data_IF_159015517606
#
_entry.id   IF_159015517606
#
_cell.length_a   1.000
_cell.length_b   1.000
_cell.length_c   1.000
_cell.angle_alpha   90.00
_cell.angle_beta   90.00
_cell.angle_gamma   90.00
#
_symmetry.space_group_name_H-M   'P 1'
#
loop_
_entity.id
_entity.type
_entity.pdbx_description
1 polymer ?
#
# COMPACT_ATOMS: atom_id res chain seq x y z
N UNK A 1 4.60 7.16 -44.16
CA UNK A 1 3.07 7.74 -43.62
C UNK A 1 4.14 8.08 -41.76
N UNK A 2 3.19 9.35 -41.61
CA UNK A 2 4.07 10.11 -40.64
C UNK A 2 3.28 9.72 -39.19
N UNK A 3 4.37 9.23 -38.41
CA UNK A 3 3.82 8.90 -37.03
C UNK A 3 2.48 9.95 -36.27
N UNK A 4 2.43 10.90 -36.60
CA UNK A 4 1.25 12.02 -36.37
C UNK A 4 0.18 11.29 -37.09
N UNK A 5 0.21 10.57 -38.34
CA UNK A 5 -1.22 10.60 -39.02
C UNK A 5 -1.71 9.21 -38.36
N UNK A 6 -0.57 8.28 -38.10
CA UNK A 6 -1.08 6.96 -37.57
C UNK A 6 -1.48 7.20 -35.99
N UNK A 7 -1.32 8.08 -35.30
CA UNK A 7 -1.78 8.42 -33.57
C UNK A 7 -3.13 9.01 -34.38
N UNK A 8 -3.23 9.52 -35.20
CA UNK A 8 -4.97 10.26 -35.34
C UNK A 8 -5.68 9.55 -36.12
N UNK A 9 -5.63 8.40 -36.65
CA UNK A 9 -6.11 6.92 -36.94
C UNK A 9 -6.65 6.56 -35.53
N UNK A 10 -5.88 6.36 -34.52
CA UNK A 10 -6.33 5.49 -33.56
C UNK A 10 -7.25 6.18 -32.33
N UNK A 11 -7.11 7.91 -32.33
CA UNK A 11 -7.79 8.68 -31.74
C UNK A 11 -9.06 8.70 -31.70
N UNK A 12 -9.17 9.12 -33.57
CA UNK A 12 -10.59 8.10 -33.83
C UNK A 12 -11.30 6.93 -33.79
N UNK A 13 -10.46 5.81 -33.81
CA UNK A 13 -10.91 4.85 -33.61
C UNK A 13 -11.44 4.62 -32.26
N UNK A 14 -10.82 4.89 -31.05
CA UNK A 14 -10.76 4.89 -29.45
C UNK A 14 -12.04 5.81 -29.47
N UNK A 15 -12.17 7.05 -30.09
CA UNK A 15 -13.44 8.04 -30.31
C UNK A 15 -15.12 7.16 -30.47
N UNK A 16 -14.57 6.54 -31.56
CA UNK A 16 -15.93 5.54 -32.26
C UNK A 16 -16.29 4.50 -31.30
N UNK A 17 -15.04 3.85 -30.66
CA UNK A 17 -15.31 2.59 -29.62
C UNK A 17 -15.95 3.36 -28.29
N UNK A 18 -15.93 4.29 -28.07
CA UNK A 18 -16.05 4.75 -27.23
C UNK A 18 -17.89 5.15 -27.00
N UNK A 19 -17.77 5.94 -28.10
CA UNK A 19 -19.54 6.42 -28.87
C UNK A 19 -20.36 5.25 -29.06
N UNK A 20 -19.62 4.10 -28.94
CA UNK A 20 -20.72 2.74 -29.18
C UNK A 20 -20.70 2.09 -28.02
N UNK A 21 -20.27 2.24 -27.04
CA UNK A 21 -20.27 1.74 -25.96
C UNK A 21 -21.04 2.70 -24.92
N UNK A 22 -21.67 4.14 -25.07
CA UNK A 22 -22.37 4.51 -24.36
C UNK A 22 -24.16 4.42 -24.55
N UNK A 23 -24.39 3.96 -25.73
CA UNK A 23 -25.84 3.61 -25.87
C UNK A 23 -25.97 2.14 -25.49
N UNK A 24 -25.10 1.14 -25.21
CA UNK A 24 -25.20 -0.15 -24.53
C UNK A 24 -25.48 0.02 -23.09
N UNK A 25 -24.77 0.89 -22.34
CA UNK A 25 -24.44 1.50 -20.71
C UNK A 25 -25.69 2.44 -20.36
N UNK A 26 -26.41 3.21 -21.50
CA UNK A 26 -27.98 3.57 -21.37
C UNK A 26 -28.63 2.28 -21.72
N UNK A 27 -28.83 0.94 -22.60
CA UNK A 27 -29.45 0.11 -22.32
C UNK A 27 -29.50 -0.46 -21.16
N UNK A 28 -28.18 -1.02 -20.76
CA UNK A 28 -28.04 -1.81 -19.55
C UNK A 28 -28.58 -1.04 -18.21
N UNK A 29 -28.85 0.65 -18.56
CA UNK A 29 -29.35 1.22 -16.78
C UNK A 29 -30.80 1.41 -17.10
N UNK A 30 -31.29 1.31 -18.52
CA UNK A 30 -33.25 1.42 -18.96
C UNK A 30 -33.46 -0.62 -18.73
N UNK A 31 -32.45 -1.22 -18.55
CA UNK A 31 -32.99 -2.70 -18.31
C UNK A 31 -34.05 -3.29 -17.30
N UNK A 32 -35.19 -3.12 -18.18
CA UNK A 32 -36.56 -3.84 -16.68
C UNK A 32 -36.33 -5.69 -17.17
N UNK A 33 -36.28 -6.00 -16.05
CA UNK A 33 -36.46 -7.71 -16.35
C UNK A 33 -37.92 -7.65 -16.91
N UNK A 34 -38.41 -8.10 -17.62
CA UNK A 34 -39.46 -8.47 -18.25
C UNK A 34 -39.66 -10.07 -17.67
N UNK A 35 -41.07 -10.01 -17.27
CA UNK A 35 -41.35 -11.45 -16.53
C UNK A 35 -41.01 -12.66 -17.49
N UNK A 36 -40.06 -13.68 -16.52
CA UNK A 36 -40.03 -14.19 -17.54
C UNK A 36 -38.76 -14.31 -18.50
N UNK A 37 -37.94 -13.26 -18.41
CA UNK A 37 -37.15 -13.57 -19.11
C UNK A 37 -35.64 -13.10 -18.21
N UNK A 38 -35.24 -14.22 -17.72
CA UNK A 38 -33.93 -14.29 -17.03
C UNK A 38 -33.03 -13.46 -17.07
N UNK A 39 -32.44 -13.35 -15.87
CA UNK A 39 -31.16 -12.15 -15.16
C UNK A 39 -30.18 -12.52 -17.02
N UNK A 40 -30.21 -13.29 -17.43
CA UNK A 40 -29.06 -13.72 -18.75
C UNK A 40 -29.15 -12.70 -19.44
N UNK A 41 -29.85 -12.20 -20.36
CA UNK A 41 -29.79 -10.89 -21.36
C UNK A 41 -29.30 -9.57 -20.47
N UNK A 42 -29.45 -9.48 -19.39
CA UNK A 42 -28.99 -7.92 -18.50
C UNK A 42 -27.33 -8.69 -18.14
N UNK A 43 -26.44 -9.97 -18.16
CA UNK A 43 -25.69 -10.81 -17.66
C UNK A 43 -24.57 -10.58 -19.46
N UNK A 44 -25.34 -11.00 -20.09
CA UNK A 44 -24.90 -10.69 -21.49
C UNK A 44 -24.71 -9.17 -21.84
N UNK A 45 -25.16 -8.64 -21.92
CA UNK A 45 -25.29 -7.10 -22.74
C UNK A 45 -23.65 -6.27 -21.17
N UNK A 46 -23.99 -6.96 -20.11
CA UNK A 46 -22.85 -6.28 -19.08
C UNK A 46 -21.43 -7.27 -19.15
N UNK A 47 -21.48 -8.29 -19.77
CA UNK A 47 -20.01 -8.49 -20.32
C UNK A 47 -19.67 -8.13 -21.82
N UNK A 48 -20.62 -7.98 -22.37
CA UNK A 48 -20.51 -7.27 -23.68
C UNK A 48 -20.02 -6.01 -23.81
N UNK A 49 -20.80 -5.21 -22.85
CA UNK A 49 -20.08 -3.77 -22.01
C UNK A 49 -18.78 -3.69 -21.86
N UNK A 50 -18.35 -4.85 -20.79
CA UNK A 50 -16.97 -4.86 -20.23
C UNK A 50 -15.98 -4.66 -21.36
N UNK A 51 -16.43 -6.17 -22.38
CA UNK A 51 -15.15 -6.46 -22.85
C UNK A 51 -14.92 -5.29 -23.61
N UNK A 52 -15.94 -4.29 -24.17
CA UNK A 52 -15.76 -3.15 -24.78
C UNK A 52 -15.07 -2.28 -24.48
N UNK A 53 -15.03 -2.12 -23.15
CA UNK A 53 -14.83 -1.34 -22.69
C UNK A 53 -13.06 -1.28 -22.34
N UNK A 54 -12.76 -2.75 -21.96
CA UNK A 54 -11.68 -3.58 -21.74
C UNK A 54 -10.81 -3.09 -23.00
N UNK A 55 -11.27 -3.37 -24.24
CA UNK A 55 -10.82 -2.92 -25.45
C UNK A 55 -10.60 -1.78 -25.98
N UNK A 56 -11.67 -0.55 -25.41
CA UNK A 56 -10.62 0.91 -25.68
C UNK A 56 -9.67 1.21 -24.59
N UNK A 57 -9.73 0.37 -23.56
CA UNK A 57 -8.55 0.85 -22.38
C UNK A 57 -7.14 0.13 -23.14
N UNK A 58 -7.32 -0.96 -23.18
CA UNK A 58 -6.21 -1.58 -24.17
C UNK A 58 -5.21 -0.46 -25.41
N UNK A 59 -6.54 -0.05 -26.08
CA UNK A 59 -6.09 0.71 -27.39
C UNK A 59 -5.72 2.31 -26.71
N UNK A 60 -5.77 2.71 -25.58
CA UNK A 60 -5.66 3.82 -24.72
C UNK A 60 -4.40 3.43 -24.47
N UNK A 61 -3.67 2.68 -23.78
CA UNK A 61 -2.40 2.29 -23.50
C UNK A 61 -1.91 2.46 -24.51
N UNK A 62 -2.27 2.02 -25.75
CA UNK A 62 -1.33 2.21 -26.61
C UNK A 62 -1.02 3.28 -27.22
N UNK A 63 -1.93 3.94 -26.67
CA UNK A 63 -2.22 5.81 -27.61
C UNK A 63 -1.09 6.05 -26.57
N UNK A 64 -1.13 5.80 -25.21
CA UNK A 64 0.01 6.70 -24.67
C UNK A 64 0.68 6.48 -24.64
N UNK A 65 1.40 5.13 -25.05
CA UNK A 65 3.02 4.76 -25.15
C UNK A 65 3.48 5.74 -26.66
N UNK A 66 2.32 5.53 -27.67
CA UNK A 66 2.53 6.11 -28.43
C UNK A 66 3.11 7.75 -28.52
N UNK A 67 2.05 8.38 -27.70
CA UNK A 67 2.30 9.52 -27.33
C UNK A 67 3.62 10.01 -26.37
N UNK A 68 3.81 8.91 -25.65
CA UNK A 68 4.81 9.68 -24.59
C UNK A 68 6.43 8.87 -25.69
N UNK A 69 6.14 8.02 -26.44
CA UNK A 69 7.06 7.99 -27.61
C UNK A 69 7.43 8.99 -28.92
N UNK A 70 6.65 9.87 -28.61
CA UNK A 70 6.30 11.65 -29.35
C UNK A 70 7.35 12.67 -28.56
N UNK A 71 6.94 12.19 -27.26
CA UNK A 71 7.46 13.42 -26.36
C UNK A 71 8.85 12.96 -25.95
N UNK A 72 9.43 11.92 -26.05
CA UNK A 72 10.86 11.63 -25.69
C UNK A 72 11.57 11.64 -26.80
N UNK A 73 11.06 11.30 -28.06
CA UNK A 73 12.18 11.73 -29.43
C UNK A 73 11.93 12.82 -29.69
N UNK A 74 11.48 14.21 -28.90
CA UNK A 74 11.46 15.38 -28.63
C UNK A 74 12.84 16.15 -28.58
N UNK A 75 13.34 15.33 -26.99
CA UNK A 75 14.49 15.05 -26.54
C UNK A 75 15.96 15.27 -27.23
N UNK A 76 15.91 14.44 -28.54
CA UNK A 76 16.89 13.57 -28.93
C UNK A 76 16.99 14.53 -30.19
N UNK A 77 17.97 15.80 -29.99
CA UNK A 77 18.89 16.26 -30.99
C UNK A 77 18.25 17.80 -31.22
N UNK A 78 19.31 18.78 -30.64
CA UNK A 78 19.82 20.16 -31.16
C UNK A 78 19.96 20.37 -32.42
N UNK A 79 18.76 21.30 -32.24
CA UNK A 79 18.10 21.43 -33.98
C UNK A 79 17.52 22.44 -33.66
N UNK A 80 17.18 23.72 -34.87
CA UNK A 80 16.76 24.95 -34.30
C UNK A 80 15.41 24.99 -34.62
N UNK A 81 14.66 26.16 -33.88
CA UNK A 81 13.53 26.18 -33.52
C UNK A 81 12.27 26.91 -34.69
N UNK A 82 12.91 26.92 -36.08
CA UNK A 82 12.06 27.80 -36.87
C UNK A 82 11.41 26.51 -37.64
N UNK A 83 11.75 25.45 -37.68
CA UNK A 83 11.16 24.17 -38.70
C UNK A 83 10.03 23.53 -37.57
N UNK A 84 9.83 23.83 -36.29
CA UNK A 84 8.73 22.64 -35.50
C UNK A 84 7.51 23.74 -35.39
N UNK A 85 7.60 24.10 -35.20
CA UNK A 85 6.10 25.36 -35.12
C UNK A 85 4.84 24.60 -35.45
N UNK A 86 4.46 24.03 -36.89
CA UNK A 86 3.45 23.31 -37.31
C UNK A 86 3.32 21.87 -36.46
N UNK A 87 4.24 21.20 -36.60
CA UNK A 87 4.48 19.72 -36.42
C UNK A 87 4.28 19.71 -34.52
N UNK A 88 4.93 20.79 -33.23
CA UNK A 88 4.58 20.72 -32.26
C UNK A 88 3.17 20.93 -31.75
N UNK A 89 2.28 22.35 -32.73
CA UNK A 89 1.42 22.35 -32.31
C UNK A 89 0.36 21.39 -32.53
N UNK A 90 0.55 20.37 -33.95
CA UNK A 90 -0.15 19.10 -34.15
C UNK A 90 -0.02 17.96 -33.07
N UNK A 91 0.83 17.52 -32.54
CA UNK A 91 1.34 16.64 -31.26
C UNK A 91 0.54 17.32 -29.84
N UNK A 92 0.90 18.68 -29.84
CA UNK A 92 -0.28 19.23 -28.24
C UNK A 92 -1.76 19.24 -28.64
N UNK A 93 -2.36 19.20 -30.20
CA UNK A 93 -3.42 18.57 -30.11
C UNK A 93 -3.90 17.83 -30.04
N UNK A 94 -3.13 16.74 -30.56
CA UNK A 94 -3.24 14.74 -30.44
C UNK A 94 -3.08 14.76 -28.88
N UNK A 95 -2.19 15.17 -27.96
CA UNK A 95 -2.05 14.90 -26.32
C UNK A 95 -3.47 15.49 -25.31
N UNK A 96 -3.99 17.01 -25.76
CA UNK A 96 -5.14 17.12 -25.65
C UNK A 96 -6.12 16.28 -25.64
N UNK A 97 -6.14 15.90 -27.11
CA UNK A 97 -7.33 14.91 -27.27
C UNK A 97 -7.31 13.59 -26.60
N UNK A 98 -6.07 13.02 -26.45
CA UNK A 98 -5.98 11.65 -25.92
C UNK A 98 -6.10 12.25 -24.51
N UNK A 99 -5.66 12.99 -23.53
CA UNK A 99 -6.12 13.00 -21.91
C UNK A 99 -8.24 13.38 -22.23
N UNK A 100 -8.43 13.99 -22.94
CA UNK A 100 -9.67 14.09 -23.01
C UNK A 100 -10.80 12.41 -23.01
N UNK A 101 -9.94 12.03 -24.01
CA UNK A 101 -10.92 10.39 -24.03
C UNK A 101 -10.39 9.90 -22.95
N UNK A 102 -9.44 9.87 -22.40
CA UNK A 102 -9.04 9.22 -21.19
C UNK A 102 -9.83 9.07 -19.80
N UNK A 103 -10.33 11.20 -19.92
CA UNK A 103 -11.79 11.45 -19.15
C UNK A 103 -12.85 10.63 -18.98
N UNK A 104 -13.04 10.79 -20.50
CA UNK A 104 -14.44 10.26 -21.06
C UNK A 104 -14.43 8.44 -20.99
N UNK A 105 -12.97 7.96 -20.90
CA UNK A 105 -13.13 6.31 -20.44
C UNK A 105 -13.27 6.63 -19.21
N UNK A 106 -13.12 6.99 -17.86
CA UNK A 106 -12.94 7.42 -16.78
C UNK A 106 -14.55 7.16 -16.46
N UNK A 107 -14.88 8.31 -17.20
CA UNK A 107 -16.70 8.68 -17.00
C UNK A 107 -17.29 7.87 -17.33
N UNK A 108 -17.37 6.69 -18.80
CA UNK A 108 -18.06 5.81 -18.84
C UNK A 108 -18.10 4.26 -18.40
N UNK A 109 -16.72 4.30 -17.65
CA UNK A 109 -16.42 2.90 -16.61
C UNK A 109 -17.71 3.44 -15.19
N UNK A 110 -17.38 4.68 -14.72
CA UNK A 110 -18.13 5.20 -13.77
C UNK A 110 -19.84 5.17 -14.25
N UNK A 111 -20.55 5.31 -15.27
CA UNK A 111 -21.68 5.49 -15.67
C UNK A 111 -22.24 4.21 -15.67
N UNK A 112 -21.37 3.27 -16.12
CA UNK A 112 -21.40 1.61 -16.31
C UNK A 112 -21.37 0.88 -14.46
N UNK A 113 -20.58 1.02 -13.75
CA UNK A 113 -20.86 0.53 -12.81
C UNK A 113 -22.19 1.12 -12.08
N UNK A 114 -22.70 2.83 -11.88
CA UNK A 114 -23.76 2.65 -11.97
C UNK A 114 -24.87 2.04 -12.36
N UNK A 115 -25.40 2.56 -13.89
CA UNK A 115 -25.65 1.50 -14.87
C UNK A 115 -26.27 -0.03 -13.83
N UNK A 116 -25.30 -0.48 -13.85
CA UNK A 116 -25.09 -2.22 -13.30
C UNK A 116 -25.69 -2.21 -12.08
N UNK A 117 -25.61 -1.40 -11.00
CA UNK A 117 -26.11 -1.43 -10.10
C UNK A 117 -27.89 -0.85 -9.91
N UNK A 118 -28.24 0.01 -10.75
CA UNK A 118 -29.18 0.21 -11.28
C UNK A 118 -30.25 -0.77 -11.72
N UNK A 119 -29.49 -1.89 -12.67
CA UNK A 119 -30.05 -2.52 -13.35
C UNK A 119 -30.64 -3.84 -12.54
N UNK A 120 -29.25 -3.99 -11.48
CA UNK A 120 -29.60 -4.95 -10.43
C UNK A 120 -31.09 -4.87 -9.34
N UNK A 121 -30.99 -3.69 -9.07
CA UNK A 121 -32.30 -2.90 -8.46
C UNK A 121 -33.74 -3.17 -8.89
N UNK A 122 -33.58 -2.58 -10.42
CA UNK A 122 -34.61 -3.35 -10.95
C UNK A 122 -34.79 -4.04 -11.18
N UNK A 123 -34.04 -5.45 -11.83
CA UNK A 123 -34.51 -6.44 -11.60
C UNK A 123 -34.86 -7.35 -9.78
N UNK A 124 -34.13 -6.68 -8.92
CA UNK A 124 -34.53 -7.32 -7.98
C UNK A 124 -36.32 -6.87 -7.35
N UNK A 125 -36.47 -5.59 -7.87
CA UNK A 125 -37.64 -5.29 -7.96
C UNK A 125 -38.51 -6.08 -8.76
N UNK A 126 -38.43 -6.13 -10.17
CA UNK A 126 -39.44 -6.97 -10.57
C UNK A 126 -39.80 -8.65 -9.96
N UNK A 127 -38.39 -9.37 -9.43
CA UNK A 127 -38.58 -10.61 -8.98
C UNK A 127 -39.13 -10.10 -7.18
N UNK A 128 -39.27 -8.94 -6.96
CA UNK A 128 -40.60 -9.33 -5.64
C UNK A 128 -41.61 -8.97 -6.02
N UNK A 129 -41.99 -8.56 -6.93
CA UNK A 129 -43.46 -8.15 -7.39
C UNK A 129 -43.50 -9.88 -8.06
N UNK A 130 -42.93 -10.61 -8.35
CA UNK A 130 -43.53 -11.65 -9.59
C UNK A 130 -43.44 -12.71 -7.95
N UNK A 131 -42.71 -12.28 -6.91
CA UNK A 131 -43.19 -13.32 -5.51
C UNK A 131 -44.30 -13.10 -5.17
N UNK A 132 -44.54 -11.79 -4.77
CA UNK A 132 -45.60 -11.51 -4.29
C UNK A 132 -47.28 -11.89 -5.35
N UNK A 133 -47.26 -11.77 -6.66
CA UNK A 133 -48.23 -12.39 -7.67
C UNK A 133 -48.62 -13.95 -7.55
N UNK A 134 -47.13 -14.37 -7.24
CA UNK A 134 -47.44 -16.39 -7.05
C UNK A 134 -47.66 -16.22 -5.79
N UNK A 135 -47.46 -15.74 -4.59
CA UNK A 135 -48.18 -15.83 -3.54
C UNK A 135 -49.46 -15.19 -2.81
N UNK A 136 -50.03 -14.23 -3.65
CA UNK A 136 -51.54 -13.98 -3.90
C UNK A 136 -52.29 -14.61 -4.25
N UNK A 137 -51.58 -15.81 -5.70
CA UNK A 137 -52.39 -16.75 -5.92
C UNK A 137 -52.37 -17.94 -5.46
N UNK A 138 -51.78 -18.16 -3.93
CA UNK A 138 -51.93 -19.51 -3.36
C UNK A 138 -52.77 -19.53 -2.34
N UNK A 139 -52.59 -18.27 -2.13
CA UNK A 139 -54.28 -18.22 -0.46
C UNK A 139 -55.74 -17.88 -1.08
N UNK A 140 -55.66 -17.94 -2.45
CA UNK A 140 -56.89 -18.07 -2.99
C UNK A 140 -57.93 -19.62 -3.10
N UNK A 141 -56.57 -20.48 -2.88
CA UNK A 141 -57.12 -22.07 -3.22
C UNK A 141 -57.95 -23.09 -2.03
N UNK A 142 -57.30 -22.36 -0.81
CA UNK A 142 -57.72 -23.50 0.27
C UNK A 142 -58.80 -23.40 1.14
N UNK A 143 -59.52 -22.40 0.49
CA UNK A 143 -60.94 -22.19 1.28
C UNK A 143 -62.19 -22.75 0.55
N UNK A 144 -62.03 -24.14 0.85
CA UNK A 144 -63.75 -24.77 1.34
C UNK A 144 -63.75 -26.32 1.01
N UNK A 145 -64.05 -27.28 1.86
CA UNK A 145 -65.16 -28.03 1.90
C UNK A 145 -65.54 -28.77 3.49
N UNK A 146 -66.44 -28.91 4.02
CA UNK A 146 -66.49 -29.83 5.32
C UNK A 146 -66.87 -31.13 5.04
N UNK A 147 -66.93 -31.86 5.41
CA UNK A 147 -67.39 -33.55 5.60
C UNK A 147 -68.41 -33.92 6.02
N UNK A 148 -69.67 -34.09 5.16
CA UNK A 148 -70.83 -35.26 5.68
C UNK A 148 -70.49 -36.07 6.21
N UNK A 149 -71.25 -36.95 7.12
CA UNK A 149 -71.69 -37.82 8.52
C UNK A 149 -71.26 -39.03 7.98
N UNK A 150 -70.43 -39.58 7.61
CA UNK A 150 -70.45 -41.29 7.32
C UNK A 150 -70.88 -41.79 8.22
N UNK A 151 -71.01 -43.25 7.92
CA UNK A 151 -72.04 -43.96 8.59
C UNK A 151 -71.06 -45.34 9.36
N UNK A 152 -71.21 -45.96 10.33
CA UNK A 152 -70.07 -46.87 11.07
C UNK A 152 -69.49 -47.54 10.53
N UNK A 153 -70.09 -48.23 9.60
CA UNK A 153 -69.20 -48.96 8.83
C UNK A 153 -68.21 -48.51 7.97
N UNK A 154 -68.84 -47.23 6.92
CA UNK A 154 -67.72 -46.36 6.51
C UNK A 154 -66.27 -45.67 7.38
N UNK A 155 -67.21 -45.83 9.04
CA UNK A 155 -66.20 -45.17 9.52
C UNK A 155 -64.65 -46.18 9.57
N UNK A 156 -64.73 -47.55 9.71
CA UNK A 156 -64.50 -48.78 9.69
C UNK A 156 -63.40 -49.22 8.62
N UNK A 157 -64.36 -49.01 7.18
CA UNK A 157 -63.36 -49.45 5.99
C UNK A 157 -62.77 -47.51 5.82
N UNK A 158 -62.89 -46.21 6.22
CA UNK A 158 -62.34 -45.28 6.22
C UNK A 158 -61.13 -45.42 7.21
N UNK A 159 -61.04 -46.11 8.12
CA UNK A 159 -60.12 -46.03 9.45
C UNK A 159 -58.57 -47.33 8.65
N UNK A 160 -59.45 -48.36 7.84
CA UNK A 160 -58.25 -48.80 7.58
C UNK A 160 -57.77 -48.73 6.20
N UNK A 161 -58.52 -47.76 5.10
CA UNK A 161 -58.14 -46.88 3.83
C UNK A 161 -56.53 -46.04 5.28
N UNK A 162 -57.30 -45.57 6.21
CA UNK A 162 -56.42 -44.36 6.93
C UNK A 162 -55.07 -44.81 7.29
N UNK A 163 -55.10 -45.89 8.01
CA UNK A 163 -53.68 -47.22 8.11
C UNK A 163 -52.93 -47.10 6.63
N UNK A 164 -53.72 -47.68 5.85
CA UNK A 164 -53.20 -48.33 4.75
C UNK A 164 -52.62 -46.89 3.96
N UNK A 165 -53.57 -46.01 3.83
CA UNK A 165 -52.89 -44.27 3.88
C UNK A 165 -51.64 -43.60 4.20
N UNK A 166 -51.47 -44.24 5.94
CA UNK A 166 -50.37 -43.71 7.18
C UNK A 166 -49.63 -44.75 6.95
N UNK A 167 -49.61 -46.17 6.44
CA UNK A 167 -48.29 -46.74 6.01
C UNK A 167 -47.95 -46.30 5.13
N UNK A 168 -48.65 -45.66 3.58
CA UNK A 168 -47.76 -45.08 2.82
C UNK A 168 -47.33 -44.26 2.93
N UNK A 169 -47.79 -43.40 3.99
CA UNK A 169 -47.20 -41.89 4.31
C UNK A 169 -45.68 -42.68 4.86
N UNK A 170 -45.84 -43.03 5.83
CA UNK A 170 -44.41 -43.44 6.57
C UNK A 170 -43.22 -43.92 5.36
N UNK A 171 -43.95 -44.71 4.45
CA UNK A 171 -42.81 -45.80 3.20
C UNK A 171 -42.56 -44.35 2.36
N UNK A 172 -43.42 -43.70 2.10
CA UNK A 172 -43.04 -42.23 1.58
C UNK A 172 -42.21 -41.31 2.12
N UNK A 173 -42.12 -41.38 3.18
CA UNK A 173 -41.37 -40.40 4.32
C UNK A 173 -40.15 -41.07 4.48
N UNK A 174 -39.69 -42.34 4.56
CA UNK A 174 -38.99 -43.68 5.17
C UNK A 174 -37.72 -43.40 3.61
N UNK A 175 -38.89 -43.40 2.33
CA UNK A 175 -38.00 -42.87 1.03
C UNK A 175 -37.36 -41.34 0.72
N UNK A 176 -38.46 -40.41 1.35
CA UNK A 176 -38.05 -39.06 1.42
C UNK A 176 -36.66 -38.84 2.21
N UNK A 177 -36.91 -39.70 3.69
CA UNK A 177 -35.32 -39.34 4.46
C UNK A 177 -34.28 -40.16 4.16
N UNK A 178 -34.09 -41.35 3.41
CA UNK A 178 -33.13 -42.04 2.37
C UNK A 178 -32.49 -40.87 1.65
N UNK A 179 -33.17 -40.56 0.71
CA UNK A 179 -32.93 -39.28 -0.30
C UNK A 179 -32.57 -38.35 0.10
N UNK A 180 -32.73 -37.50 1.44
CA UNK A 180 -32.31 -36.62 2.21
C UNK A 180 -30.94 -37.09 2.65
N UNK A 181 -30.63 -38.17 3.18
CA UNK A 181 -29.42 -38.82 4.21
C UNK A 181 -28.44 -39.03 2.94
N UNK A 182 -28.96 -39.34 1.26
CA UNK A 182 -28.07 -39.44 0.27
C UNK A 182 -27.68 -38.27 0.35
N UNK A 183 -27.98 -37.32 0.16
CA UNK A 183 -28.32 -35.68 -0.35
C UNK A 183 -27.30 -35.34 0.38
N UNK A 184 -27.17 -35.80 2.00
CA UNK A 184 -26.43 -34.88 3.14
C UNK A 184 -25.11 -36.00 3.02
N UNK A 185 -25.11 -37.17 2.35
CA UNK A 185 -23.87 -37.90 2.52
C UNK A 185 -22.52 -37.25 1.03
N UNK A 186 -23.23 -37.07 0.34
CA UNK A 186 -22.93 -36.46 -0.91
C UNK A 186 -22.54 -35.10 -0.58
N UNK A 187 -23.37 -33.97 -0.02
CA UNK A 187 -22.96 -32.88 0.53
C UNK A 187 -21.50 -32.74 1.62
N UNK A 188 -21.54 -33.62 2.25
CA UNK A 188 -20.44 -34.08 3.21
C UNK A 188 -18.85 -34.52 2.52
N UNK A 189 -19.28 -35.27 1.57
CA UNK A 189 -18.27 -35.65 0.76
C UNK A 189 -17.81 -34.84 -0.45
N UNK A 190 -18.61 -33.75 -0.74
CA UNK A 190 -18.22 -32.39 -1.62
C UNK A 190 -17.46 -31.32 -0.93
N UNK A 191 -17.83 -30.90 0.86
CA UNK A 191 -16.97 -30.19 1.23
C UNK A 191 -15.79 -31.22 2.19
N UNK A 192 -15.53 -32.51 2.20
CA UNK A 192 -13.73 -32.92 2.51
C UNK A 192 -13.43 -32.47 1.21
N UNK A 193 -14.31 -33.17 0.15
CA UNK A 193 -13.31 -32.49 -1.45
C UNK A 193 -12.53 -31.32 -1.28
N UNK A 194 -13.58 -30.33 -0.79
CA UNK A 194 -13.17 -29.03 -0.77
C UNK A 194 -11.98 -28.36 0.24
N UNK A 195 -12.45 -29.23 1.60
CA UNK A 195 -11.10 -28.91 2.25
C UNK A 195 -9.80 -29.32 2.05
N UNK A 196 -10.10 -30.69 1.20
CA UNK A 196 -8.64 -31.15 0.55
C UNK A 196 -8.28 -30.45 -0.42
N UNK A 197 -9.11 -29.11 -1.16
CA UNK A 197 -8.63 -28.79 -2.49
C UNK A 197 -8.06 -27.64 -2.04
N UNK A 198 -8.28 -27.61 -0.94
CA UNK A 198 -8.18 -25.83 -0.33
C UNK A 198 -6.79 -25.64 0.24
N UNK A 199 -6.67 -27.38 1.24
CA UNK A 199 -5.52 -27.76 2.00
C UNK A 199 -3.89 -27.88 0.43
N UNK A 200 -4.80 -28.29 -0.57
CA UNK A 200 -3.92 -28.72 -2.02
C UNK A 200 -3.34 -26.88 -2.18
N UNK A 201 -4.35 -26.34 -2.43
CA UNK A 201 -4.49 -24.74 -2.91
C UNK A 201 -3.04 -23.91 -1.63
N UNK A 202 -3.55 -24.24 -0.42
CA UNK A 202 -2.31 -23.66 0.67
C UNK A 202 -0.83 -24.30 0.74
N UNK A 203 -0.49 -25.66 0.30
CA UNK A 203 0.13 -26.44 0.08
C UNK A 203 0.88 -25.63 -1.34
N UNK A 204 0.06 -25.50 -2.27
CA UNK A 204 0.84 -24.49 -3.37
C UNK A 204 1.20 -23.24 -3.20
N UNK A 205 0.75 -22.66 -2.41
CA UNK A 205 0.96 -21.11 -2.07
C UNK A 205 2.35 -21.19 -1.69
N UNK A 206 2.41 -22.13 -0.40
CA UNK A 206 3.72 -22.27 0.27
C UNK A 206 5.13 -22.59 -0.16
N UNK A 207 4.93 -23.21 -1.72
CA UNK A 207 5.82 -23.37 -2.46
C UNK A 207 6.27 -22.24 -3.52
N UNK A 208 5.09 -21.31 -3.78
CA UNK A 208 5.23 -20.26 -3.98
C UNK A 208 5.76 -19.29 -3.37
N UNK A 209 5.46 -19.13 -1.75
CA UNK A 209 6.13 -17.84 -1.27
C UNK A 209 7.52 -18.21 -0.92
N UNK A 210 7.82 -19.90 -0.89
CA UNK A 210 9.15 -20.11 -0.33
C UNK A 210 10.40 -20.35 -1.82
N UNK A 211 9.43 -20.01 -3.35
CA UNK A 211 9.71 -19.85 -4.45
C UNK A 211 10.49 -18.69 -4.71
N UNK A 212 9.79 -17.82 -4.24
CA UNK A 212 9.24 -16.43 -4.43
C UNK A 212 10.43 -15.47 -3.34
N UNK A 213 10.02 -15.91 -1.73
CA UNK A 213 11.52 -15.63 -1.05
C UNK A 213 12.49 -16.19 -1.63
N UNK A 214 12.78 -17.12 -2.05
CA UNK A 214 14.44 -17.74 -2.62
C UNK A 214 15.34 -16.79 -3.74
N UNK A 215 13.58 -16.55 -4.74
CA UNK A 215 14.17 -15.28 -5.72
C UNK A 215 14.47 -13.86 -5.08
N UNK A 216 13.18 -13.75 -3.82
CA UNK A 216 13.79 -12.39 -4.03
C UNK A 216 15.41 -11.94 -2.20
N UNK A 217 15.64 -13.32 -2.17
CA UNK A 217 16.90 -13.38 -1.38
C UNK A 217 18.00 -13.48 -2.55
N UNK A 218 18.02 -14.11 -3.48
CA UNK A 218 18.52 -13.90 -4.30
C UNK A 218 19.01 -12.79 -5.18
N UNK A 219 17.84 -12.07 -6.03
CA UNK A 219 17.67 -10.84 -6.17
C UNK A 219 18.07 -9.86 -5.00
N UNK A 220 17.93 -9.80 -3.63
CA UNK A 220 18.62 -8.89 -2.27
C UNK A 220 20.25 -9.80 -2.60
N UNK A 221 20.40 -10.42 -2.62
CA UNK A 221 21.87 -10.96 -2.44
C UNK A 221 22.83 -10.42 -3.56
N UNK A 222 22.32 -10.53 -4.46
CA UNK A 222 22.79 -10.26 -6.40
C UNK A 222 22.94 -8.86 -5.66
N UNK A 223 21.94 -7.73 -5.65
CA UNK A 223 21.82 -6.67 -5.56
C UNK A 223 22.93 -5.70 -4.40
N UNK A 224 22.91 -6.68 -3.38
CA UNK A 224 24.03 -6.01 -2.44
C UNK A 224 25.24 -6.41 -2.64
N UNK A 225 25.46 -7.37 -3.30
CA UNK A 225 26.89 -7.99 -3.91
C UNK A 225 27.39 -6.75 -4.49
N UNK A 226 26.86 -6.49 -5.60
CA UNK A 226 27.31 -5.22 -6.31
C UNK A 226 28.02 -4.00 -5.85
N UNK A 227 26.58 -4.00 -4.91
CA UNK A 227 26.32 -2.93 -4.43
C UNK A 227 27.81 -2.35 -3.28
N UNK A 228 28.06 -3.70 -2.60
CA UNK A 228 29.39 -3.91 -1.47
C UNK A 228 30.92 -3.81 -2.63
N UNK A 229 30.62 -3.94 -3.80
CA UNK A 229 31.96 -3.61 -4.46
C UNK A 229 32.48 -2.67 -5.34
N UNK A 230 31.25 -1.80 -5.57
CA UNK A 230 31.16 -0.61 -5.88
C UNK A 230 31.76 0.30 -4.78
N UNK A 231 31.11 0.32 -3.47
CA UNK A 231 31.04 0.57 -2.18
C UNK A 231 32.46 1.01 -1.87
N UNK A 232 32.95 -0.37 -1.74
CA UNK A 232 34.29 -0.24 -1.59
C UNK A 232 35.90 -0.01 -2.50
N UNK A 233 35.07 0.29 -3.88
CA UNK A 233 35.72 0.76 -4.74
C UNK A 233 36.17 2.16 -5.01
N UNK A 234 34.70 2.65 -4.53
CA UNK A 234 34.92 4.35 -4.36
C UNK A 234 35.38 5.15 -2.94
N UNK A 235 35.50 4.22 -1.69
CA UNK A 235 36.26 4.43 -0.90
C UNK A 235 37.72 4.15 -0.86
N UNK A 236 37.87 3.33 -1.73
CA UNK A 236 39.84 3.03 -2.04
C UNK A 236 40.10 4.34 -3.24
N UNK A 237 39.26 4.20 -3.81
CA UNK A 237 39.49 5.77 -4.77
C UNK A 237 39.03 7.29 -4.32
N UNK A 238 38.46 7.51 -3.41
CA UNK A 238 38.06 8.95 -2.32
C UNK A 238 39.35 8.94 -1.91
N UNK A 239 39.83 7.32 -0.99
CA UNK A 239 41.14 7.78 -0.54
C UNK A 239 42.88 7.91 -1.16
N UNK A 240 42.67 7.55 -2.60
CA UNK A 240 43.58 7.83 -3.46
C UNK A 240 43.63 8.96 -3.66
N UNK A 241 42.67 9.63 -4.30
CA UNK A 241 42.26 11.18 -4.22
C UNK A 241 42.62 12.00 -3.06
N UNK A 242 41.97 11.91 -1.84
CA UNK A 242 42.52 12.40 -0.47
C UNK A 242 44.00 12.78 -0.17
N UNK A 243 44.59 11.54 -1.06
CA UNK A 243 46.05 10.92 -0.50
C UNK A 243 47.10 12.14 -1.65
N UNK A 244 45.91 12.01 -3.03
CA UNK A 244 46.63 12.76 -3.91
C UNK A 244 46.74 14.46 -3.70
N UNK A 245 45.33 14.61 -2.73
CA UNK A 245 45.30 16.06 -2.64
C UNK A 245 46.29 16.54 -1.50
N UNK A 246 46.36 15.83 -0.92
CA UNK A 246 46.99 16.05 0.55
C UNK A 246 48.92 15.86 0.09
N UNK A 247 49.18 15.25 -0.82
CA UNK A 247 50.36 15.07 -1.40
C UNK A 247 50.43 16.85 -2.16
N UNK A 248 49.73 16.93 -3.17
CA UNK A 248 49.83 18.02 -4.08
C UNK A 248 49.54 19.19 -3.80
N UNK A 249 48.40 19.18 -3.27
CA UNK A 249 47.84 20.94 -2.85
C UNK A 249 47.99 20.98 -1.70
N UNK A 250 48.19 20.23 -0.39
CA UNK A 250 48.31 20.40 1.12
C UNK A 250 50.00 20.52 0.98
N UNK A 251 51.00 20.23 0.33
CA UNK A 251 52.06 20.23 0.49
C UNK A 251 53.29 21.23 -0.28
N UNK A 252 52.38 21.60 -1.68
CA UNK A 252 53.05 22.69 -2.41
C UNK A 252 52.31 24.32 -2.01
N UNK A 253 51.32 24.01 -2.38
CA UNK A 253 50.82 25.70 -1.99
C UNK A 253 50.75 26.43 -0.52
N UNK A 254 50.48 25.29 0.16
CA UNK A 254 50.31 25.74 1.51
C UNK A 254 51.86 26.01 2.31
N UNK A 255 53.00 25.35 1.63
CA UNK A 255 54.09 25.63 2.25
C UNK A 255 54.40 26.96 1.64
N UNK A 256 53.67 27.57 0.60
CA UNK A 256 54.05 28.96 0.22
C UNK A 256 52.97 29.65 0.98
N UNK A 257 51.99 29.06 1.25
CA UNK A 257 51.12 30.12 2.53
C UNK A 257 51.79 30.03 3.46
N UNK A 258 52.55 29.15 4.12
CA UNK A 258 53.10 29.64 5.72
C UNK A 258 54.43 30.92 5.19
N UNK A 259 55.26 30.37 3.95
CA UNK A 259 56.25 31.24 3.70
C UNK A 259 56.23 32.42 3.24
N UNK A 260 54.99 32.70 2.77
CA UNK A 260 54.73 34.39 2.14
C UNK A 260 54.14 35.33 3.68
N UNK A 261 53.45 34.58 4.64
CA UNK A 261 53.31 35.31 6.37
C UNK A 261 54.52 35.74 6.39
N UNK A 262 55.36 34.17 6.75
CA UNK A 262 56.78 34.35 7.98
C UNK A 262 57.75 35.37 6.99
N UNK A 263 57.77 35.49 5.61
CA UNK A 263 58.54 36.32 4.32
C UNK A 263 58.02 37.72 5.22
N UNK A 264 56.83 37.91 4.68
CA UNK A 264 56.29 39.09 5.18
C UNK A 264 56.63 40.23 6.40
N UNK A 265 56.22 38.70 7.63
CA UNK A 265 56.40 39.21 8.51
C UNK A 265 58.02 39.85 9.18
N UNK A 266 58.84 39.31 8.31
CA UNK A 266 60.51 39.10 8.48
C UNK A 266 60.99 40.24 7.20
N UNK A 267 59.98 40.68 6.40
CA UNK A 267 60.49 42.27 6.06
C UNK A 267 59.86 43.17 6.50
N UNK A 268 58.78 42.79 7.18
CA UNK A 268 57.93 43.87 8.25
C UNK A 268 59.29 44.09 9.73
N UNK A 269 59.65 42.99 10.05
CA UNK A 269 60.54 43.25 11.15
C UNK A 269 61.61 43.33 11.01
N UNK A 270 62.28 43.44 9.30
CA UNK A 270 63.55 44.38 9.01
C UNK A 270 63.39 45.62 8.36
N UNK A 271 62.42 45.48 7.98
CA UNK A 271 62.15 47.46 7.86
C UNK A 271 61.61 47.69 9.01
N UNK A 272 61.20 47.26 9.87
CA UNK A 272 60.93 47.85 11.31
C UNK A 272 62.41 48.38 12.08
N UNK A 273 63.33 46.82 12.44
CA UNK A 273 64.42 47.28 12.59
C UNK A 273 65.92 47.69 11.90
N UNK A 274 65.08 47.97 10.57
CA UNK A 274 65.65 48.38 9.86
C UNK A 274 66.22 50.02 9.60
N UNK A 275 64.92 50.24 10.35
CA UNK A 275 64.35 51.63 10.22
C UNK A 275 64.45 52.52 11.28
N UNK A 276 64.65 51.50 12.58
CA UNK A 276 65.15 51.85 13.84
C UNK A 276 66.70 51.47 14.03
N UNK A 277 67.47 51.28 12.88
CA UNK A 277 68.31 50.88 13.07
C UNK A 277 69.76 51.49 12.26
N UNK A 278 69.40 52.94 11.97
CA UNK A 278 70.27 53.83 11.63
C UNK A 278 70.18 55.13 12.80
N UNK A 279 69.64 55.16 13.26
CA UNK A 279 69.96 56.56 14.99
C UNK A 279 70.56 55.61 16.23
N UNK A 280 71.48 54.75 16.35
CA UNK A 280 72.37 55.03 17.47
C UNK A 280 72.64 56.59 17.81
N UNK A 281 72.02 56.97 18.29
CA UNK A 281 71.82 58.72 19.08
C UNK A 281 70.38 58.72 20.00
N UNK A 282 70.30 58.62 21.42
CA UNK A 282 69.76 58.78 22.23
C UNK A 282 68.70 57.70 22.32
N UNK A 283 69.64 56.06 23.00
CA UNK A 283 70.15 55.65 24.04
C UNK A 283 70.15 56.92 24.71
N UNK A 284 69.47 56.73 26.14
CA UNK A 284 70.40 57.40 26.77
C UNK A 284 69.02 58.96 27.17
N UNK A 285 68.09 59.67 27.95
CA UNK A 285 68.35 59.64 29.40
C UNK A 285 66.87 59.91 30.06
N UNK A 286 66.61 59.35 30.83
CA UNK A 286 66.76 58.96 32.28
C UNK A 286 66.19 59.09 32.87
N UNK A 287 66.18 57.56 33.69
CA UNK A 287 66.25 58.00 34.96
C UNK A 287 65.93 59.32 35.74
N UNK A 288 64.62 59.48 36.98
CA UNK A 288 64.82 59.05 38.31
C UNK A 288 63.63 59.53 38.86
N UNK A 289 63.26 58.12 39.83
CA UNK A 289 62.40 58.44 41.01
C UNK A 289 61.38 57.32 40.96
N UNK A 290 61.07 56.12 41.70
CA UNK A 290 60.82 55.61 42.68
C UNK A 290 61.37 54.48 43.24
N UNK A 291 62.62 54.12 43.95
CA UNK A 291 62.44 53.52 45.23
C UNK A 291 61.65 52.69 45.92
N UNK A 292 62.40 51.43 45.81
CA UNK A 292 62.80 51.15 47.23
C UNK A 292 62.76 49.29 47.25
N UNK A 293 63.79 48.79 47.44
CA UNK A 293 63.74 47.34 48.40
C UNK A 293 63.48 45.82 47.85
N UNK A 294 63.98 45.17 47.28
CA UNK A 294 64.87 44.18 47.66
C UNK A 294 64.32 43.36 49.18
N UNK A 295 64.67 42.58 49.01
CA UNK A 295 64.61 40.91 49.73
C UNK A 295 63.25 40.50 49.84
N UNK A 296 62.87 39.38 49.33
CA UNK A 296 62.66 38.12 49.66
C UNK A 296 62.68 36.92 48.54
N UNK A 297 63.10 36.16 49.26
CA UNK A 297 62.90 34.70 48.82
C UNK A 297 63.53 34.12 46.95
N UNK A 298 64.50 33.72 46.79
CA UNK A 298 65.53 32.86 47.14
C UNK A 298 64.91 31.68 47.96
N UNK A 299 64.17 31.26 47.75
CA UNK A 299 63.81 29.86 48.50
C UNK A 299 63.05 29.28 47.45
N UNK A 300 63.46 28.27 46.51
CA UNK A 300 63.30 26.68 47.26
C UNK A 300 61.94 25.99 46.18
N UNK A 301 61.81 25.31 45.55
CA UNK A 301 62.72 23.81 45.72
C UNK A 301 61.76 22.84 44.59
N UNK A 302 62.35 22.21 43.64
CA UNK A 302 62.00 21.10 43.23
C UNK A 302 60.53 20.71 42.47
N UNK A 303 60.38 20.17 41.82
CA UNK A 303 60.91 18.85 41.48
C UNK A 303 60.82 18.02 39.94
N UNK A 304 62.35 17.78 39.29
CA UNK A 304 62.65 16.49 38.93
C UNK A 304 61.90 16.02 37.56
N UNK A 305 62.73 15.59 36.54
CA UNK A 305 63.90 15.13 36.13
C UNK A 305 63.74 14.69 34.94
N UNK A 306 65.32 15.02 34.15
CA UNK A 306 65.81 13.75 33.11
C UNK A 306 64.95 12.60 32.43
N UNK A 307 65.14 12.67 30.75
CA UNK A 307 66.15 12.36 30.46
C UNK A 307 66.50 10.69 30.03
N UNK A 308 66.69 10.12 29.14
CA UNK A 308 66.53 9.07 28.28
C UNK A 308 66.44 7.98 28.67
N UNK A 309 66.58 6.38 28.04
CA UNK A 309 67.35 6.30 26.66
C UNK A 309 66.90 4.34 26.42
N UNK A 310 66.80 4.60 24.79
CA UNK A 310 67.02 2.97 24.08
C UNK A 310 65.79 1.76 24.22
N UNK A 311 65.63 1.32 23.11
CA UNK A 311 65.88 0.24 22.19
C UNK A 311 65.13 -1.40 22.87
N UNK A 312 64.49 -1.60 22.46
CA UNK A 312 64.15 -3.29 20.98
C UNK A 312 63.14 -4.25 21.85
N UNK A 313 62.74 -5.05 20.64
CA UNK A 313 62.48 -6.36 20.89
C UNK A 313 61.09 -6.41 21.62
N UNK A 314 60.24 -7.31 21.19
CA UNK A 314 59.89 -8.27 19.97
C UNK A 314 58.64 -9.19 20.69
N UNK A 315 57.90 -9.65 19.80
CA UNK A 315 56.63 -11.17 19.96
C UNK A 315 55.76 -11.05 20.80
N UNK A 316 55.06 -11.72 20.53
CA UNK A 316 54.14 -12.73 21.53
C UNK A 316 52.69 -12.67 21.63
N UNK A 317 51.77 -13.14 21.06
CA UNK A 317 50.52 -14.38 21.43
C UNK A 317 49.51 -13.08 22.22
N UNK A 318 48.38 -13.85 21.19
CA UNK A 318 47.30 -13.83 22.21
C UNK A 318 46.36 -13.73 23.61
N UNK A 319 45.14 -12.96 23.02
CA UNK A 319 43.81 -14.12 23.49
C UNK A 319 42.25 -13.61 22.96
N UNK A 320 42.02 -14.01 22.47
CA UNK A 320 40.19 -13.72 22.40
C UNK A 320 39.36 -13.34 23.29
N UNK A 321 38.13 -12.66 23.54
CA UNK A 321 37.24 -13.15 23.34
C UNK A 321 35.94 -12.67 22.73
N UNK A 322 35.37 -13.74 21.86
CA UNK A 322 33.81 -13.16 21.65
C UNK A 322 32.70 -13.10 22.63
N UNK A 323 31.39 -12.04 22.41
CA UNK A 323 31.01 -12.07 23.19
C UNK A 323 29.06 -11.45 22.12
N UNK A 324 28.12 -11.81 22.66
CA UNK A 324 27.19 -12.04 21.57
C UNK A 324 26.28 -10.65 21.68
N UNK A 325 26.03 -10.72 20.11
CA UNK A 325 24.89 -10.01 20.16
C UNK A 325 23.55 -9.85 20.29
N UNK A 326 23.21 -9.34 21.59
CA UNK A 326 21.69 -9.48 22.14
C UNK A 326 20.42 -9.22 21.56
N UNK A 327 19.73 -10.42 20.99
CA UNK A 327 18.54 -10.27 20.34
C UNK A 327 17.36 -10.36 20.97
N UNK A 328 17.42 -10.50 22.25
CA UNK A 328 16.35 -10.60 23.59
C UNK A 328 15.58 -9.29 23.44
N UNK A 329 16.20 -8.03 23.36
CA UNK A 329 16.35 -6.63 24.21
C UNK A 329 15.29 -5.91 23.23
N UNK A 330 15.17 -6.56 21.84
CA UNK A 330 14.54 -5.81 21.02
C UNK A 330 13.02 -6.56 20.80
N UNK A 331 12.60 -8.06 21.58
CA UNK A 331 11.53 -8.27 21.59
C UNK A 331 10.37 -8.07 22.87
N UNK A 332 11.57 -7.89 23.81
CA UNK A 332 10.76 -7.56 24.87
C UNK A 332 10.02 -5.47 24.80
N UNK A 333 10.85 -4.91 23.85
CA UNK A 333 10.46 -3.58 23.65
C UNK A 333 9.43 -3.44 22.60
N UNK A 334 9.26 -4.65 21.43
CA UNK A 334 8.06 -4.88 20.57
C UNK A 334 6.76 -5.44 21.57
N UNK A 335 6.91 -6.02 22.22
CA UNK A 335 5.83 -6.65 23.21
C UNK A 335 5.27 -5.32 24.09
N UNK A 336 6.11 -4.17 25.04
CA UNK A 336 5.74 -3.08 25.56
C UNK A 336 4.79 -2.43 24.81
N UNK A 337 5.37 -2.46 23.14
CA UNK A 337 4.75 -1.60 22.39
C UNK A 337 3.53 -1.39 21.71
N UNK A 338 3.25 -3.53 21.72
CA UNK A 338 1.86 -4.22 21.57
C UNK A 338 0.72 -3.75 22.75
N UNK A 339 1.50 -3.86 23.95
CA UNK A 339 0.48 -4.01 25.10
C UNK A 339 0.02 -2.83 25.39
N UNK A 340 0.84 -1.38 25.06
CA UNK A 340 0.07 0.22 24.99
C UNK A 340 -0.68 0.24 23.90
N UNK A 341 -0.74 -0.28 22.52
CA UNK A 341 -1.80 0.00 21.34
C UNK A 341 -3.31 -1.13 22.45
N UNK A 342 -2.78 -1.84 22.78
CA UNK A 342 -4.07 -2.87 23.19
C UNK A 342 -4.71 -2.12 24.73
N UNK A 343 -4.63 -0.81 25.04
CA UNK A 343 -5.37 -0.18 26.21
C UNK A 343 -5.68 0.96 25.42
N UNK A 344 -6.22 0.92 23.91
CA UNK A 344 -6.94 2.02 22.93
C UNK A 344 -8.39 1.44 22.92
N UNK A 345 -8.97 0.90 24.01
CA UNK A 345 -10.31 0.88 23.82
C UNK A 345 -10.72 2.22 23.45
N UNK A 346 -11.41 2.25 22.05
CA UNK A 346 -12.12 2.99 22.08
C UNK A 346 -13.48 3.48 22.61
N UNK A 347 -13.49 4.88 23.59
CA UNK A 347 -14.02 4.71 24.34
C UNK A 347 -15.41 5.17 23.67
N UNK A 348 -16.51 4.33 23.94
CA UNK A 348 -17.63 4.86 23.24
C UNK A 348 -18.97 5.66 24.11
N UNK A 349 -18.33 6.68 25.22
CA UNK A 349 -19.10 7.24 25.65
C UNK A 349 -18.70 8.97 25.44
N UNK A 350 -17.78 9.28 24.71
CA UNK A 350 -17.46 10.57 24.05
C UNK A 350 -18.11 11.45 22.92
N UNK A 351 -19.34 10.98 23.21
CA UNK A 351 -19.94 11.10 21.62
C UNK A 351 -20.84 12.70 22.08
N UNK A 352 -20.23 13.92 21.52
CA UNK A 352 -20.68 15.10 21.53
C UNK A 352 -22.60 15.28 21.70
N UNK A 353 -23.11 16.22 22.30
CA UNK A 353 -24.60 16.49 22.64
C UNK A 353 -25.09 16.69 21.36
N UNK A 354 -24.85 17.38 20.56
CA UNK A 354 -25.22 17.27 19.08
C UNK A 354 -25.17 16.45 18.02
N UNK A 355 -24.12 15.55 18.47
CA UNK A 355 -24.26 14.10 17.18
C UNK A 355 -25.26 12.89 17.88
N UNK A 356 -25.55 13.05 19.00
CA UNK A 356 -26.58 11.94 19.58
C UNK A 356 -28.18 12.78 19.16
N UNK A 357 -28.63 13.96 19.09
CA UNK A 357 -29.32 14.56 18.20
C UNK A 357 -29.64 14.05 17.05
N UNK A 358 -28.62 14.28 16.33
CA UNK A 358 -28.80 13.94 14.56
C UNK A 358 -28.78 12.30 14.48
N UNK A 359 -28.21 11.20 15.64
CA UNK A 359 -28.92 9.86 15.34
C UNK A 359 -30.34 9.81 15.80
N UNK A 360 -30.94 10.18 16.48
CA UNK A 360 -32.03 10.43 16.76
C UNK A 360 -33.38 10.69 15.95
N UNK A 361 -33.06 11.52 14.71
CA UNK A 361 -33.52 11.65 13.75
C UNK A 361 -33.50 10.72 12.74
N UNK A 362 -32.66 9.84 12.92
CA UNK A 362 -33.10 8.67 12.01
C UNK A 362 -33.90 7.80 12.39
N UNK A 363 -35.00 7.10 11.36
CA UNK A 363 -35.49 6.43 11.73
C UNK A 363 -35.12 4.59 12.14
N UNK A 364 -35.48 4.32 13.04
CA UNK A 364 -34.36 2.89 13.40
C UNK A 364 -35.08 2.05 12.96
N UNK A 365 -34.05 1.40 12.07
CA UNK A 365 -34.14 -0.11 11.14
C UNK A 365 -34.67 -0.86 11.86
N UNK A 366 -36.15 -2.01 12.00
CA UNK A 366 -36.79 -2.37 12.86
C UNK A 366 -36.66 -3.83 12.26
N UNK A 367 -35.37 -4.03 11.11
CA UNK A 367 -34.94 -5.33 11.01
C UNK A 367 -33.31 -5.77 11.84
N UNK A 368 -33.53 -4.80 12.98
CA UNK A 368 -32.26 -5.35 13.54
C UNK A 368 -33.17 -5.93 15.10
N UNK A 369 -33.10 -7.32 15.35
CA UNK A 369 -33.72 -8.34 16.39
C UNK A 369 -31.95 -7.99 17.37
N UNK A 370 -32.05 -7.01 18.29
CA UNK A 370 -31.33 -7.09 19.16
C UNK A 370 -31.85 -8.20 20.25
N UNK A 371 -30.81 -9.35 20.17
CA UNK A 371 -30.74 -10.26 20.90
C UNK A 371 -30.87 -10.01 22.49
N UNK A 372 -31.97 -10.07 23.27
CA UNK A 372 -31.80 -9.59 24.63
C UNK A 372 -31.91 -10.91 25.50
N UNK A 373 -30.15 -10.86 26.05
CA UNK A 373 -29.55 -12.31 26.53
C UNK A 373 -29.82 -11.42 27.70
N UNK A 374 -30.32 -12.53 29.04
CA UNK A 374 -30.67 -12.61 30.15
C UNK A 374 -30.72 -11.18 31.04
N UNK A 375 -31.04 -10.44 31.47
CA UNK A 375 -30.88 -10.26 32.76
C UNK A 375 -31.78 -11.13 33.56
N UNK A 376 -30.15 -11.65 34.58
CA UNK A 376 -30.31 -11.92 35.45
C UNK A 376 -30.97 -11.52 36.38
N UNK A 377 -31.79 -11.04 37.58
CA UNK A 377 -32.26 -10.41 38.70
C UNK A 377 -30.92 -11.30 39.71
N UNK A 378 -30.74 -10.59 41.10
CA UNK A 378 -30.18 -11.17 41.85
C UNK A 378 -31.61 -10.50 42.98
N UNK A 379 -31.92 -12.01 43.35
CA UNK A 379 -32.90 -12.42 44.50
C UNK A 379 -32.49 -11.61 45.73
N UNK A 380 -32.25 -10.83 46.27
CA UNK A 380 -32.30 -10.19 47.77
C UNK A 380 -32.82 -11.10 48.90
N UNK A 381 -32.00 -11.70 49.24
CA UNK A 381 -32.30 -12.38 50.60
C UNK A 381 -32.33 -11.62 51.43
N UNK A 382 -34.01 -11.39 51.93
CA UNK A 382 -34.06 -10.48 53.61
C UNK A 382 -34.42 -11.42 54.29
N UNK A 383 -34.13 -11.01 55.64
CA UNK A 383 -34.65 -12.12 56.78
C UNK A 383 -36.02 -11.73 57.43
#
# INVERSE_FOLDING_TARGET
MSPTTALQGRVKELSTSLEQIQPLVNRLRDFTASIGQGDEARLELGSEIHSRLKEAEQELELLRVEVEALETGSDSRRKPPAVHGPKEAEKERVISMAGRLAEDLKRTRGDFRTAQLQAKRNAELAKRKERELLLSRSHSSEKKQPTEKLTQDDLVLNASNDVTSALRRTHQLMQAELSRSQFAQSTLEQSTAAITSLSESYSSLDTLISSSRSLANSLLRSQKSDTWYLETAFYVLLGTIAWLLFRRIFYGPLWWLVWLPFKLIARVAFTTLGAAGLSTAAVESASQSLSADVSTAIHQMATAAATGTVSASSAAWEQEPSAPIDSDRVIDKIGDMVEQEQHKSVDIDDVTPEERARQAELPRNTKKRMFEAGMEEPVRDEL
#
